data_IF_255917927990
#
_entry.id   IF_255917927990
#
_cell.length_a   1.000
_cell.length_b   1.000
_cell.length_c   1.000
_cell.angle_alpha   90.00
_cell.angle_beta   90.00
_cell.angle_gamma   90.00
#
_symmetry.space_group_name_H-M   'P 1'
#
loop_
_entity.id
_entity.type
_entity.pdbx_description
1 polymer ?
#
# COMPACT_ATOMS: atom_id res chain seq x y z
N UNK A 1 36.70 -1.65 -22.81
CA UNK A 1 35.53 -0.98 -23.14
C UNK A 1 34.98 -0.50 -21.94
N UNK A 2 34.98 0.91 -21.79
CA UNK A 2 34.48 1.56 -20.73
C UNK A 2 33.08 1.57 -20.61
N UNK A 3 33.07 1.17 -18.78
CA UNK A 3 31.10 0.72 -18.88
C UNK A 3 30.74 1.99 -18.76
N UNK A 4 30.02 2.51 -19.47
CA UNK A 4 29.02 3.97 -19.18
C UNK A 4 28.32 3.60 -18.02
N UNK A 5 28.67 4.73 -16.98
CA UNK A 5 28.16 4.20 -15.59
C UNK A 5 26.73 4.80 -15.71
N UNK A 6 26.07 3.89 -15.38
CA UNK A 6 24.66 3.20 -15.15
C UNK A 6 23.92 5.09 -15.04
N UNK A 7 22.75 5.69 -15.33
CA UNK A 7 22.38 6.32 -15.33
C UNK A 7 21.55 5.93 -13.86
N UNK A 8 21.67 6.69 -13.03
CA UNK A 8 20.50 6.72 -11.22
C UNK A 8 19.14 6.36 -12.24
N UNK A 9 18.73 5.04 -11.68
CA UNK A 9 17.12 5.09 -12.07
C UNK A 9 16.62 5.44 -10.64
N UNK A 10 15.43 6.20 -10.71
CA UNK A 10 14.50 6.86 -9.49
C UNK A 10 14.08 5.86 -9.00
N UNK A 11 12.88 5.70 -7.81
CA UNK A 11 12.65 4.82 -6.91
C UNK A 11 11.26 5.13 -6.70
N UNK A 12 10.48 4.14 -5.51
CA UNK A 12 9.36 4.56 -5.07
C UNK A 12 9.43 4.63 -4.06
N UNK A 13 8.73 5.37 -2.96
CA UNK A 13 8.34 5.16 -1.68
C UNK A 13 6.48 5.23 -0.92
N UNK A 14 6.31 3.65 -1.10
CA UNK A 14 4.77 3.80 -1.18
C UNK A 14 4.25 3.36 0.27
N UNK A 15 3.85 4.46 0.95
CA UNK A 15 3.33 4.74 2.27
C UNK A 15 2.05 4.00 2.96
N UNK A 16 1.66 3.33 3.71
CA UNK A 16 0.26 2.46 3.53
C UNK A 16 -0.95 3.27 4.12
N UNK A 17 -0.01 4.40 4.56
CA UNK A 17 -1.80 5.67 4.85
C UNK A 17 -0.91 6.21 6.08
N UNK A 18 -1.75 7.30 6.85
CA UNK A 18 -1.46 7.23 8.27
C UNK A 18 0.14 8.19 8.11
N UNK A 19 0.70 8.37 7.77
CA UNK A 19 1.78 8.87 7.52
C UNK A 19 2.41 10.14 9.05
N UNK A 20 2.69 9.69 10.24
CA UNK A 20 2.90 10.28 11.10
C UNK A 20 3.77 11.90 11.04
N UNK A 21 3.77 12.98 11.24
CA UNK A 21 4.37 14.38 11.13
C UNK A 21 5.63 13.83 11.85
N UNK A 22 6.34 13.08 12.61
CA UNK A 22 7.12 12.62 13.26
C UNK A 22 8.18 11.62 13.14
N UNK A 23 7.57 10.71 12.01
CA UNK A 23 8.49 10.10 11.18
C UNK A 23 9.40 9.92 10.32
N UNK A 24 10.27 10.18 10.88
CA UNK A 24 11.86 11.01 10.73
C UNK A 24 12.60 9.78 9.51
N UNK A 25 12.35 8.74 9.53
CA UNK A 25 12.70 7.56 8.31
C UNK A 25 12.00 7.40 7.73
N UNK A 26 10.62 7.72 7.56
CA UNK A 26 9.99 7.35 5.92
C UNK A 26 10.39 8.93 5.50
N UNK A 27 10.43 10.21 6.12
CA UNK A 27 10.62 11.51 5.40
C UNK A 27 11.96 11.68 5.06
N UNK A 28 13.15 11.05 5.92
CA UNK A 28 13.91 11.45 5.63
C UNK A 28 14.70 10.55 4.60
N UNK A 29 13.75 9.08 4.41
CA UNK A 29 14.38 8.59 3.04
C UNK A 29 13.85 9.06 1.70
N UNK A 30 12.48 9.84 1.88
CA UNK A 30 12.02 10.33 0.58
C UNK A 30 13.23 11.56 0.58
N UNK A 31 13.40 12.76 1.18
CA UNK A 31 14.82 13.58 0.74
C UNK A 31 15.73 12.99 0.63
N UNK A 32 16.26 12.28 1.21
CA UNK A 32 17.63 11.20 0.78
C UNK A 32 17.45 11.03 -1.09
N UNK A 33 16.64 10.57 -0.81
CA UNK A 33 16.57 9.74 -2.26
C UNK A 33 16.02 11.08 -3.24
N UNK A 34 15.40 12.19 -2.68
CA UNK A 34 15.61 13.16 -3.79
C UNK A 34 16.66 14.05 -3.75
N UNK A 35 17.74 13.84 -3.29
CA UNK A 35 18.94 13.91 -3.56
C UNK A 35 19.28 15.09 -1.72
N UNK A 36 19.27 14.33 -1.22
CA UNK A 36 19.50 14.88 0.59
C UNK A 36 19.35 16.24 0.61
N UNK A 37 19.73 17.00 1.10
CA UNK A 37 19.88 18.42 1.68
C UNK A 37 19.05 19.36 0.34
N UNK A 38 20.12 18.78 -0.42
CA UNK A 38 19.65 19.53 -2.14
C UNK A 38 17.65 19.41 -2.58
N UNK A 39 17.18 18.32 -2.10
CA UNK A 39 16.19 17.78 -2.27
C UNK A 39 14.68 19.15 -2.34
N UNK A 40 14.07 18.77 -3.36
CA UNK A 40 13.19 19.17 -4.56
C UNK A 40 12.04 18.58 -4.44
N UNK A 41 11.12 18.93 -3.01
CA UNK A 41 9.87 18.12 -3.23
C UNK A 41 8.48 18.65 -4.25
N UNK A 42 8.10 18.47 -4.98
CA UNK A 42 6.82 18.79 -5.39
C UNK A 42 5.49 17.84 -4.72
N UNK A 43 4.76 18.79 -4.21
CA UNK A 43 3.76 17.72 -3.06
C UNK A 43 2.42 18.12 -4.43
N UNK A 44 1.92 16.97 -4.12
CA UNK A 44 0.50 16.85 -5.51
C UNK A 44 0.01 16.30 -4.48
N UNK A 45 -2.00 16.48 -4.07
CA UNK A 45 -2.68 16.46 -3.18
C UNK A 45 -4.06 16.46 -3.82
N UNK A 46 -4.02 16.01 -5.36
CA UNK A 46 -5.47 16.02 -5.88
C UNK A 46 -6.39 14.95 -5.56
N UNK A 47 -6.01 14.44 -4.60
CA UNK A 47 -6.53 12.96 -3.79
C UNK A 47 -7.98 13.68 -3.13
N UNK A 48 -7.31 14.84 -2.16
CA UNK A 48 -8.14 15.53 -1.60
C UNK A 48 -9.15 16.47 -2.22
N UNK A 49 -10.25 16.51 -1.41
CA UNK A 49 -11.08 17.91 -1.86
C UNK A 49 -10.40 19.03 -2.57
N UNK A 50 -11.01 19.66 -3.34
CA UNK A 50 -10.44 20.75 -3.58
C UNK A 50 -10.83 22.12 -2.83
N UNK A 51 -10.54 23.33 -3.25
CA UNK A 51 -11.03 24.41 -2.29
C UNK A 51 -12.24 24.59 -2.50
N UNK A 52 -13.34 24.44 -4.04
CA UNK A 52 -14.44 24.78 -3.70
C UNK A 52 -15.55 23.99 -2.91
N UNK A 53 -14.99 22.93 -2.56
CA UNK A 53 -15.40 22.01 -1.77
C UNK A 53 -15.39 21.82 -0.09
N UNK A 54 -14.40 22.77 0.27
CA UNK A 54 -14.03 22.62 1.72
C UNK A 54 -14.91 23.88 2.02
N UNK A 55 -15.61 23.67 2.96
CA UNK A 55 -16.38 24.55 4.11
C UNK A 55 -15.39 25.61 5.06
N UNK A 56 -14.54 25.44 5.00
CA UNK A 56 -13.34 26.01 5.80
C UNK A 56 -12.09 26.63 5.07
N UNK A 57 -12.38 26.42 3.51
CA UNK A 57 -11.31 26.84 2.46
C UNK A 57 -10.63 28.37 2.76
N UNK A 58 -11.58 29.37 3.48
CA UNK A 58 -10.96 30.76 3.58
C UNK A 58 -10.30 30.80 5.16
N UNK A 59 -10.42 29.64 6.16
CA UNK A 59 -9.93 28.92 7.26
C UNK A 59 -8.48 28.06 7.49
N UNK A 60 -7.09 28.98 7.71
CA UNK A 60 -6.08 28.15 7.24
C UNK A 60 -5.66 27.44 8.36
N UNK A 61 -6.45 27.17 9.93
CA UNK A 61 -6.33 26.16 10.87
C UNK A 61 -6.93 25.19 10.61
N UNK A 62 -8.34 25.13 9.82
CA UNK A 62 -9.41 24.28 9.03
C UNK A 62 -9.37 23.53 8.24
N UNK A 63 -8.43 24.19 7.18
CA UNK A 63 -8.98 24.01 6.15
C UNK A 63 -8.27 22.75 5.52
N UNK A 64 -9.40 21.92 5.04
CA UNK A 64 -8.73 20.52 4.49
C UNK A 64 -9.24 20.17 2.75
N UNK A 65 -8.25 20.69 1.86
CA UNK A 65 -8.55 20.93 0.69
C UNK A 65 -7.21 20.44 0.15
N UNK A 66 -7.39 20.71 -1.09
CA UNK A 66 -6.45 20.15 -2.05
C UNK A 66 -4.91 21.07 -1.41
N UNK A 67 -4.76 22.69 -1.66
CA UNK A 67 -3.95 23.32 -1.77
C UNK A 67 -3.54 23.82 -0.06
N UNK A 68 -4.52 23.93 0.92
CA UNK A 68 -4.13 23.74 2.76
C UNK A 68 -3.36 22.74 2.70
N UNK A 69 -3.93 20.85 2.73
CA UNK A 69 -2.77 19.89 2.66
C UNK A 69 -1.73 19.92 2.24
N UNK A 70 -1.52 20.35 0.60
CA UNK A 70 -0.15 20.67 -0.34
C UNK A 70 1.02 21.59 0.37
N UNK A 71 0.57 22.64 1.09
CA UNK A 71 1.18 23.87 1.72
C UNK A 71 1.35 23.19 3.34
N UNK A 72 0.75 22.38 3.83
CA UNK A 72 1.19 21.32 5.04
C UNK A 72 2.27 20.89 4.89
N UNK A 73 2.06 20.00 3.86
CA UNK A 73 3.27 18.69 3.45
C UNK A 73 4.37 19.44 3.45
N UNK A 74 4.26 20.50 1.90
CA UNK A 74 5.58 21.27 1.51
C UNK A 74 6.41 21.43 2.87
N UNK A 75 5.90 22.29 3.80
CA UNK A 75 5.95 23.20 4.71
C UNK A 75 6.74 21.53 6.00
N UNK A 76 5.94 20.86 6.04
CA UNK A 76 6.62 19.45 6.80
C UNK A 76 7.65 18.58 6.38
N UNK A 77 8.00 18.75 4.33
CA UNK A 77 9.33 18.45 4.17
C UNK A 77 10.28 19.11 4.05
N UNK A 78 10.06 20.89 4.08
CA UNK A 78 11.28 21.51 4.49
C UNK A 78 11.70 21.57 6.43
N UNK A 79 11.24 21.29 7.19
CA UNK A 79 11.19 20.61 8.46
C UNK A 79 11.99 19.58 8.70
N UNK A 80 12.09 18.66 8.08
CA UNK A 80 12.47 17.05 7.90
C UNK A 80 14.22 17.59 6.76
N UNK A 81 13.92 18.68 6.51
CA UNK A 81 15.76 18.58 5.88
C UNK A 81 15.42 19.15 4.26
N UNK A 82 14.64 19.38 3.35
CA UNK A 82 14.69 19.34 2.34
C UNK A 82 14.81 20.95 1.91
N UNK A 83 15.26 21.29 0.61
CA UNK A 83 15.64 22.54 0.40
C UNK A 83 14.90 23.54 0.08
N UNK A 84 13.99 23.15 -0.86
CA UNK A 84 12.67 23.40 -1.28
C UNK A 84 11.56 22.10 -1.35
N UNK A 85 9.89 22.67 -0.85
CA UNK A 85 9.13 21.98 -1.29
C UNK A 85 7.69 22.86 -1.59
N UNK A 86 7.11 22.11 -2.42
CA UNK A 86 6.16 22.94 -2.99
C UNK A 86 4.84 22.35 -3.42
N UNK A 87 4.01 22.84 -3.32
CA UNK A 87 2.79 22.32 -3.70
C UNK A 87 2.40 22.36 -5.17
N UNK A 88 2.18 21.79 -5.35
CA UNK A 88 1.77 22.00 -7.26
C UNK A 88 0.34 21.34 -7.49
N UNK A 89 -0.12 23.14 -8.38
CA UNK A 89 -1.71 23.13 -8.25
C UNK A 89 -2.50 22.01 -9.20
N UNK A 90 -2.44 21.37 -8.64
CA UNK A 90 -3.36 19.83 -9.48
C UNK A 90 -4.34 19.44 -8.19
N UNK A 91 -5.58 19.89 -9.05
CA UNK A 91 -7.01 19.34 -8.69
C UNK A 91 -8.18 18.92 -9.02
N UNK A 92 -9.46 18.83 -9.03
CA UNK A 92 -10.48 18.26 -9.92
C UNK A 92 -11.36 19.92 -10.19
N UNK A 93 -10.62 21.20 -9.58
CA UNK A 93 -11.10 22.16 -10.18
C UNK A 93 -10.10 22.36 -11.47
N UNK A 94 -9.50 22.00 -10.96
CA UNK A 94 -8.21 22.45 -12.06
C UNK A 94 -7.09 21.57 -12.70
N UNK A 95 -8.12 20.86 -13.36
CA UNK A 95 -7.93 19.86 -14.24
C UNK A 95 -7.11 20.19 -15.18
N UNK A 96 -6.98 21.32 -16.10
CA UNK A 96 -6.33 21.79 -16.73
C UNK A 96 -4.83 22.32 -16.99
N UNK A 97 -4.30 22.25 -15.68
CA UNK A 97 -2.99 22.48 -15.43
C UNK A 97 -2.20 21.40 -15.53
N UNK A 98 -3.16 20.22 -15.28
CA UNK A 98 -2.04 18.70 -16.11
C UNK A 98 -1.77 19.29 -17.07
N UNK A 99 -1.86 19.99 -17.86
CA UNK A 99 -1.53 19.88 -19.47
C UNK A 99 -0.38 21.49 -19.88
N UNK A 100 -0.69 22.16 -18.48
CA UNK A 100 0.29 23.23 -18.86
C UNK A 100 1.74 23.32 -18.69
N UNK A 101 2.02 23.84 -19.65
CA UNK A 101 3.54 24.27 -19.93
C UNK A 101 4.23 24.72 -18.51
N UNK A 102 3.61 25.89 -18.18
CA UNK A 102 4.67 26.69 -16.24
C UNK A 102 4.18 25.40 -15.54
N UNK A 103 3.39 24.20 -15.63
CA UNK A 103 3.29 23.59 -14.27
C UNK A 103 4.26 22.10 -14.90
N UNK A 104 4.39 21.50 -15.63
CA UNK A 104 5.57 21.64 -16.33
C UNK A 104 7.12 21.84 -16.30
N UNK A 105 6.96 22.88 -16.46
CA UNK A 105 8.35 23.31 -16.11
C UNK A 105 8.55 23.66 -14.36
N UNK A 106 7.56 23.79 -13.33
CA UNK A 106 7.23 23.53 -12.20
C UNK A 106 7.97 21.82 -11.75
N UNK A 107 7.29 20.93 -12.54
CA UNK A 107 7.77 19.56 -12.11
C UNK A 107 9.04 19.44 -12.51
N UNK A 108 9.65 19.89 -13.40
CA UNK A 108 10.51 19.93 -14.37
C UNK A 108 11.90 20.04 -13.30
N UNK A 109 11.38 21.20 -12.65
CA UNK A 109 12.30 21.77 -11.74
C UNK A 109 12.67 20.86 -10.08
N UNK A 110 11.67 20.18 -9.79
CA UNK A 110 11.51 19.24 -8.96
C UNK A 110 12.55 17.85 -8.66
N UNK A 111 13.29 17.75 -7.98
CA UNK A 111 13.99 16.22 -7.70
C UNK A 111 13.32 14.90 -7.22
N UNK A 112 12.08 14.75 -6.36
CA UNK A 112 11.45 13.96 -6.03
C UNK A 112 9.81 14.40 -5.72
N UNK A 113 9.16 13.85 -6.10
CA UNK A 113 7.54 13.95 -5.84
C UNK A 113 6.51 13.11 -4.23
N UNK A 114 5.71 13.97 -3.75
CA UNK A 114 4.71 13.49 -2.88
C UNK A 114 3.48 13.32 -3.19
N UNK A 115 2.73 12.34 -3.13
CA UNK A 115 1.63 12.44 -3.28
C UNK A 115 0.68 11.72 -2.44
N UNK A 116 0.07 12.78 -1.86
CA UNK A 116 -1.17 12.88 -0.51
C UNK A 116 -2.29 12.26 -0.42
N UNK A 117 -2.37 11.85 0.75
CA UNK A 117 -4.06 10.99 0.54
C UNK A 117 -5.20 11.45 0.09
N UNK A 118 -6.58 10.61 0.33
CA UNK A 118 -7.46 11.67 0.13
C UNK A 118 -8.37 10.33 -1.00
N UNK A 119 -9.11 10.61 -1.83
CA UNK A 119 -9.45 9.44 -2.88
C UNK A 119 -8.58 9.33 -3.91
N UNK A 120 -8.23 8.30 -4.86
CA UNK A 120 -7.35 8.06 -5.44
C UNK A 120 -7.82 8.23 -7.15
N UNK A 121 -8.96 8.07 -6.68
CA UNK A 121 -9.69 8.07 -8.87
C UNK A 121 -9.64 9.80 -9.09
N UNK A 122 -9.58 10.62 -7.71
CA UNK A 122 -9.14 12.19 -8.43
C UNK A 122 -7.97 12.05 -9.15
N UNK A 123 -6.89 11.41 -8.33
CA UNK A 123 -5.60 11.37 -9.11
C UNK A 123 -6.28 11.04 -11.02
N UNK A 124 -6.70 10.06 -11.17
CA UNK A 124 -7.22 9.62 -12.55
C UNK A 124 -7.48 10.95 -12.85
N UNK A 125 -8.83 11.06 -12.88
CA UNK A 125 -9.41 12.09 -12.89
C UNK A 125 -8.65 13.54 -13.46
N UNK A 126 -6.99 13.77 -12.44
CA UNK A 126 -6.94 15.14 -12.56
C UNK A 126 -5.06 14.81 -13.47
N UNK A 127 -4.85 13.73 -13.78
CA UNK A 127 -3.17 13.50 -14.51
C UNK A 127 -3.66 12.50 -15.25
N UNK A 128 -4.91 12.03 -15.80
CA UNK A 128 -5.03 11.10 -17.24
C UNK A 128 -5.90 11.93 -18.21
N UNK A 129 -6.30 11.84 -19.36
CA UNK A 129 -7.17 12.00 -20.03
C UNK A 129 -7.99 11.65 -20.28
N UNK A 130 -8.98 11.63 -19.31
CA UNK A 130 -10.38 10.40 -19.64
C UNK A 130 -10.19 9.03 -19.72
N UNK A 131 -11.01 8.41 -20.49
CA UNK A 131 -11.61 6.81 -20.61
C UNK A 131 -10.49 6.74 -21.67
N UNK A 132 -9.56 7.54 -22.42
CA UNK A 132 -8.32 6.71 -23.19
C UNK A 132 -7.27 6.65 -22.00
N UNK A 133 -7.01 6.79 -20.67
CA UNK A 133 -5.96 6.86 -20.00
C UNK A 133 -5.15 7.35 -20.20
N UNK A 134 -4.27 7.82 -20.95
CA UNK A 134 -3.46 8.43 -21.65
C UNK A 134 -2.83 9.89 -20.41
N UNK A 135 -1.60 9.70 -19.84
CA UNK A 135 -0.85 10.92 -19.45
C UNK A 135 -1.07 12.01 -20.12
N UNK A 136 -1.05 12.71 -18.88
CA UNK A 136 -1.47 14.23 -19.17
C UNK A 136 0.70 15.19 -19.38
N UNK A 137 0.64 16.22 -19.73
CA UNK A 137 1.75 16.76 -20.06
C UNK A 137 2.82 16.39 -18.47
N UNK A 138 1.63 16.82 -17.68
CA UNK A 138 2.47 16.46 -15.88
C UNK A 138 2.80 15.22 -15.15
N UNK A 139 1.93 14.36 -15.75
CA UNK A 139 2.62 12.75 -15.70
C UNK A 139 3.48 12.19 -16.45
N UNK A 140 3.53 12.99 -17.58
CA UNK A 140 5.03 12.64 -18.28
C UNK A 140 5.65 13.10 -18.08
N UNK A 141 5.81 14.25 -17.67
CA UNK A 141 6.99 14.71 -16.86
C UNK A 141 7.79 14.47 -16.06
N UNK A 142 6.66 13.90 -15.03
CA UNK A 142 6.98 13.02 -13.89
C UNK A 142 7.85 11.82 -13.90
N UNK A 143 7.23 11.02 -14.83
CA UNK A 143 7.75 9.30 -15.47
C UNK A 143 9.09 9.95 -15.97
N UNK A 144 9.37 11.04 -16.50
CA UNK A 144 10.33 11.30 -17.26
C UNK A 144 12.01 11.52 -16.06
N UNK A 145 11.02 12.35 -15.00
CA UNK A 145 11.86 12.50 -13.76
C UNK A 145 12.21 11.42 -13.31
N UNK A 146 11.28 10.31 -12.77
CA UNK A 146 11.24 8.98 -12.12
C UNK A 146 12.54 7.87 -12.55
N UNK A 147 12.17 8.17 -14.60
CA UNK A 147 13.40 7.66 -15.34
C UNK A 147 14.69 7.80 -15.60
N UNK A 148 15.14 9.60 -14.95
CA UNK A 148 16.33 10.19 -14.56
C UNK A 148 16.81 10.24 -13.06
N UNK A 149 16.30 9.53 -12.21
CA UNK A 149 16.50 9.09 -10.55
C UNK A 149 15.36 10.19 -9.68
N UNK A 150 14.74 10.59 -10.20
CA UNK A 150 14.16 11.26 -8.93
C UNK A 150 12.90 10.27 -8.43
N UNK A 151 13.07 10.67 -7.18
CA UNK A 151 11.58 9.76 -6.19
C UNK A 151 10.35 10.12 -6.21
N UNK A 152 9.52 9.07 -6.78
CA UNK A 152 8.33 9.25 -6.56
C UNK A 152 7.56 8.63 -5.33
N UNK A 153 6.83 9.05 -4.32
CA UNK A 153 6.61 8.81 -3.01
C UNK A 153 4.93 8.91 -2.85
N UNK A 154 4.12 8.18 -2.06
CA UNK A 154 2.98 8.68 -1.34
C UNK A 154 2.37 8.17 -0.51
N UNK A 155 1.27 8.52 0.12
CA UNK A 155 0.97 7.71 1.42
C UNK A 155 -0.59 7.63 0.95
N UNK A 156 -1.15 6.39 1.65
CA UNK A 156 -2.79 6.03 1.45
C UNK A 156 -3.21 5.97 -0.22
N UNK A 157 -4.30 6.81 -0.93
CA UNK A 157 -4.06 7.03 -2.40
C UNK A 157 -2.73 7.65 -3.28
N UNK A 158 -2.16 8.10 -2.49
CA UNK A 158 -0.82 8.52 -3.41
C UNK A 158 0.16 7.31 -3.65
N UNK A 159 0.21 6.25 -2.45
CA UNK A 159 0.30 5.09 -3.01
C UNK A 159 -0.29 4.40 -3.49
N UNK A 160 -1.41 4.00 -3.61
CA UNK A 160 -2.27 3.19 -4.38
C UNK A 160 -2.25 3.61 -6.01
N UNK A 161 -1.90 4.53 -6.48
CA UNK A 161 -1.84 5.31 -7.76
C UNK A 161 -0.56 4.92 -8.02
N UNK A 162 0.53 3.96 -7.24
CA UNK A 162 1.38 3.55 -8.03
C UNK A 162 1.18 2.43 -8.69
N UNK A 163 -0.05 1.68 -8.34
CA UNK A 163 -0.06 0.78 -9.19
C UNK A 163 -0.22 0.50 -10.42
N UNK A 164 -0.36 -0.72 -11.42
CA UNK A 164 -0.90 -1.03 -12.62
C UNK A 164 -1.65 -1.21 -12.54
N UNK A 165 -2.17 -2.36 -13.74
CA UNK A 165 -3.52 -2.61 -14.06
C UNK A 165 -4.30 -2.82 -12.74
N UNK A 166 -5.49 -3.09 -12.71
CA UNK A 166 -6.70 -3.85 -11.70
C UNK A 166 -6.36 -2.65 -10.40
N UNK A 167 -6.21 -1.61 -9.88
CA UNK A 167 -5.77 -0.38 -9.25
C UNK A 167 -7.15 -1.06 -8.21
N UNK A 168 -7.27 -0.81 -7.05
CA UNK A 168 -8.02 -0.88 -6.39
C UNK A 168 -8.84 0.72 -5.89
N UNK A 169 -10.16 0.65 -6.70
CA UNK A 169 -10.93 2.03 -6.33
C UNK A 169 -11.68 1.84 -4.84
N UNK A 170 -12.26 1.43 -4.43
CA UNK A 170 -13.14 0.56 -3.16
C UNK A 170 -12.99 -0.62 -2.88
N UNK A 171 -13.63 -0.39 -1.32
CA UNK A 171 -14.67 -2.06 -1.25
C UNK A 171 -13.89 -2.43 0.43
N UNK A 172 -14.71 -3.03 0.86
CA UNK A 172 -13.94 -4.16 2.35
C UNK A 172 -14.40 -5.04 1.87
N UNK A 173 -13.78 -5.88 2.79
CA UNK A 173 -13.20 -7.35 3.25
C UNK A 173 -14.23 -8.82 2.79
N UNK A 174 -15.55 -8.75 3.43
CA UNK A 174 -16.60 -9.07 3.81
C UNK A 174 -17.14 -8.90 2.23
N UNK A 175 -17.81 -7.68 2.00
CA UNK A 175 -18.74 -7.67 1.04
C UNK A 175 -17.43 -8.45 -0.26
N UNK A 176 -16.22 -7.87 -0.73
CA UNK A 176 -15.58 -8.29 -1.60
C UNK A 176 -15.42 -9.95 -1.36
N UNK A 177 -15.57 -10.75 -0.49
CA UNK A 177 -16.03 -12.29 -0.44
C UNK A 177 -16.56 -12.58 -0.14
N UNK A 178 -18.10 -12.03 -0.54
CA UNK A 178 -19.45 -12.04 -0.66
C UNK A 178 -20.00 -11.97 -2.13
N UNK A 179 -19.48 -11.15 -2.79
CA UNK A 179 -20.29 -10.41 -4.16
C UNK A 179 -19.20 -10.52 -5.42
N UNK A 180 -17.72 -10.22 -4.44
CA UNK A 180 -16.52 -10.40 -5.83
C UNK A 180 -16.46 -9.08 -5.82
N UNK A 181 -15.26 -8.46 -6.97
CA UNK A 181 -14.94 -7.85 -7.61
C UNK A 181 -15.27 -7.26 -8.70
N UNK A 182 -15.42 -5.85 -8.63
CA UNK A 182 -16.27 -5.22 -10.35
C UNK A 182 -15.05 -4.24 -10.96
N UNK A 183 -15.05 -3.94 -12.06
CA UNK A 183 -14.89 -2.96 -12.98
C UNK A 183 -15.09 -1.18 -12.56
N UNK A 184 -14.78 -0.57 -12.23
CA UNK A 184 -15.31 0.38 -12.06
C UNK A 184 -15.18 1.66 -10.65
N UNK A 185 -15.50 2.41 -11.05
CA UNK A 185 -15.20 3.27 -9.18
C UNK A 185 -17.20 3.38 -9.21
N UNK A 186 -17.42 3.13 -7.83
CA UNK A 186 -18.64 3.16 -6.92
C UNK A 186 -19.41 3.75 -6.10
N UNK A 187 -20.00 4.32 -5.87
CA UNK A 187 -20.42 5.34 -4.91
C UNK A 187 -20.73 4.63 -3.39
N UNK A 188 -21.21 3.14 -3.10
CA UNK A 188 -21.15 2.55 -2.30
C UNK A 188 -19.37 1.98 -2.11
N UNK A 189 -19.25 2.55 -0.90
CA UNK A 189 -17.36 1.92 -0.57
C UNK A 189 -17.06 0.80 0.39
N UNK A 190 -18.37 -0.04 0.23
CA UNK A 190 -18.01 -1.19 0.56
C UNK A 190 -18.04 -2.39 -0.40
N UNK A 191 -18.08 -1.59 -1.43
CA UNK A 191 -18.27 -2.51 -2.79
C UNK A 191 -16.79 -2.68 -3.27
N UNK A 192 -16.34 -4.07 -3.48
CA UNK A 192 -14.91 -4.40 -3.72
C UNK A 192 -15.04 -3.94 -5.32
N UNK A 193 -14.53 -2.79 -5.86
CA UNK A 193 -14.15 -2.18 -7.20
C UNK A 193 -12.61 -1.97 -7.35
N UNK A 194 -12.31 -1.79 -8.77
CA UNK A 194 -10.75 -1.41 -8.98
C UNK A 194 -10.80 -0.98 -10.87
N UNK A 195 -10.09 0.17 -10.60
CA UNK A 195 -9.26 0.29 -12.25
C UNK A 195 -8.98 -0.50 -13.08
N UNK A 196 -9.57 -0.97 -14.34
CA UNK A 196 -8.82 -2.01 -14.92
C UNK A 196 -7.50 -1.66 -15.58
N UNK A 197 -7.74 -0.64 -15.95
CA UNK A 197 -6.72 0.12 -16.82
C UNK A 197 -5.41 0.66 -15.71
N UNK A 198 -5.46 0.53 -14.24
CA UNK A 198 -5.04 0.86 -13.37
C UNK A 198 -4.66 2.35 -13.03
N UNK A 199 -3.81 2.56 -12.19
CA UNK A 199 -3.22 3.65 -11.72
C UNK A 199 -2.14 4.38 -13.04
N UNK A 200 -1.10 5.13 -11.96
CA UNK A 200 -0.21 5.35 -12.87
C UNK A 200 1.36 4.17 -13.42
N UNK A 201 0.77 3.28 -12.79
CA UNK A 201 1.64 1.74 -12.94
C UNK A 201 2.81 2.14 -13.00
N UNK A 202 3.22 2.75 -12.15
CA UNK A 202 5.04 3.15 -11.24
C UNK A 202 5.80 1.66 -10.70
N UNK A 203 4.52 0.87 -10.14
CA UNK A 203 4.87 -0.57 -9.70
C UNK A 203 4.06 -1.33 -10.55
N UNK A 204 4.95 -2.58 -10.91
CA UNK A 204 4.22 -3.54 -11.89
C UNK A 204 4.29 -4.87 -11.46
N UNK A 205 4.72 -5.12 -10.25
CA UNK A 205 5.39 -6.39 -9.81
C UNK A 205 4.24 -6.75 -8.85
N UNK A 206 3.00 -6.19 -8.38
CA UNK A 206 1.96 -6.73 -7.94
C UNK A 206 0.90 -5.35 -7.94
N UNK A 207 0.32 -6.32 -6.93
CA UNK A 207 -1.24 -5.22 -6.69
C UNK A 207 -0.36 -4.54 -5.59
N UNK A 208 -1.17 -3.09 -5.30
CA UNK A 208 -1.41 -2.10 -4.02
C UNK A 208 -1.94 -2.66 -3.21
N UNK A 209 -2.54 -2.33 -2.35
CA UNK A 209 -2.87 -2.07 -1.38
C UNK A 209 -2.66 -1.34 -0.16
N UNK A 210 -3.87 -0.34 0.12
CA UNK A 210 -3.46 0.76 1.91
C UNK A 210 -4.28 0.28 2.90
N UNK A 211 -4.29 1.21 3.85
CA UNK A 211 -4.53 0.45 4.82
C UNK A 211 -4.42 -0.50 5.55
N UNK A 212 -4.03 -1.43 5.05
CA UNK A 212 -4.37 -3.29 5.20
C UNK A 212 -5.04 -3.66 6.13
N UNK A 213 -4.16 -3.49 7.51
CA UNK A 213 -4.41 -3.89 8.72
C UNK A 213 -5.29 -3.18 9.47
N UNK A 214 -5.25 -1.86 9.02
CA UNK A 214 -5.88 -0.86 10.48
C UNK A 214 -7.43 -1.01 9.27
N UNK A 215 -7.52 -1.41 8.19
CA UNK A 215 -8.90 -1.65 7.83
C UNK A 215 -9.18 -2.83 7.59
N UNK A 216 -8.88 -3.67 8.13
CA UNK A 216 -8.72 -5.25 7.67
C UNK A 216 -9.14 -5.72 6.23
N UNK A 217 -8.76 -4.97 5.62
CA UNK A 217 -8.48 -5.29 3.55
C UNK A 217 -7.47 -6.54 3.49
N UNK A 218 -7.40 -7.10 4.37
CA UNK A 218 -6.28 -8.55 3.58
C UNK A 218 -7.65 -9.42 2.69
N UNK A 219 -8.82 -9.25 3.77
CA UNK A 219 -9.81 -10.12 2.58
C UNK A 219 -10.19 -9.75 1.15
N UNK A 220 -10.14 -8.47 0.96
CA UNK A 220 -10.33 -8.06 -0.31
C UNK A 220 -8.92 -7.52 -0.94
N UNK A 221 -8.46 -8.08 -0.50
CA UNK A 221 -6.84 -7.62 -1.05
C UNK A 221 -6.81 -9.47 -1.86
N UNK A 222 -6.98 -10.14 -1.28
CA UNK A 222 -6.84 -11.85 -1.92
C UNK A 222 -7.62 -11.82 -2.84
N UNK A 223 -9.07 -11.22 -2.67
CA UNK A 223 -10.11 -11.53 -3.70
C UNK A 223 -9.85 -10.93 -4.43
N UNK A 224 -9.47 -9.87 -4.82
CA UNK A 224 -9.30 -8.45 -6.28
C UNK A 224 -7.87 -9.50 -6.95
N UNK A 225 -6.67 -10.11 -6.01
CA UNK A 225 -5.84 -10.37 -6.60
C UNK A 225 -6.07 -11.75 -7.64
N UNK A 226 -7.21 -12.46 -6.36
CA UNK A 226 -7.58 -14.10 -7.66
C UNK A 226 -8.90 -13.81 -8.36
N UNK A 227 -9.39 -12.97 -8.43
CA UNK A 227 -10.49 -12.39 -9.46
C UNK A 227 -9.50 -11.79 -10.98
N UNK A 228 -8.55 -11.15 -10.38
CA UNK A 228 -8.16 -10.33 -11.52
C UNK A 228 -6.82 -10.97 -12.26
N UNK A 229 -6.49 -12.62 -11.42
CA UNK A 229 -5.41 -13.44 -11.79
C UNK A 229 -3.99 -12.50 -11.28
N UNK A 230 -3.64 -11.90 -10.48
CA UNK A 230 -2.49 -11.20 -10.36
C UNK A 230 -1.92 -12.46 -8.98
N UNK A 231 -0.62 -12.58 -9.01
CA UNK A 231 0.04 -13.62 -8.43
C UNK A 231 0.44 -13.13 -7.02
N UNK A 232 0.79 -11.28 -6.53
CA UNK A 232 1.23 -10.68 -6.05
C UNK A 232 0.09 -9.95 -5.25
N UNK A 233 0.06 -9.46 -4.09
CA UNK A 233 -0.16 -8.03 -3.56
C UNK A 233 0.92 -7.68 -2.55
N UNK A 234 1.14 -6.56 -2.20
CA UNK A 234 1.65 -5.27 -1.24
C UNK A 234 0.99 -4.87 -0.74
N UNK A 235 0.00 -5.49 0.24
CA UNK A 235 -0.65 -4.71 1.38
C UNK A 235 0.22 -4.26 2.50
N UNK A 236 0.13 -2.79 2.38
CA UNK A 236 0.83 -1.88 2.99
C UNK A 236 -0.04 -0.99 4.28
N UNK A 237 0.60 -1.30 5.07
CA UNK A 237 -0.11 -1.05 6.28
C UNK A 237 0.39 0.86 7.11
N UNK A 238 -0.49 1.30 7.98
CA UNK A 238 -0.05 2.86 8.08
C UNK A 238 1.04 3.12 8.79
N UNK A 239 1.20 4.38 8.59
CA UNK A 239 3.05 5.11 8.99
C UNK A 239 3.97 4.51 9.05
N UNK A 240 4.21 3.47 7.65
CA UNK A 240 5.38 1.86 7.41
C UNK A 240 5.48 2.00 5.65
N UNK A 241 6.14 2.49 4.80
CA UNK A 241 6.65 2.38 4.02
C UNK A 241 7.13 1.27 2.93
N UNK A 242 6.82 1.22 1.76
CA UNK A 242 7.73 0.04 0.76
C UNK A 242 8.52 0.79 -0.44
N UNK A 243 10.03 0.75 0.29
CA UNK A 243 10.45 1.15 -1.01
C UNK A 243 11.24 0.27 -1.45
N UNK A 244 11.34 0.95 -2.94
CA UNK A 244 10.60 0.03 -4.03
C UNK A 244 12.01 0.76 -4.99
N UNK A 245 13.51 -0.11 -4.83
CA UNK A 245 14.47 0.93 -5.70
C UNK A 245 14.31 -0.49 -7.26
N UNK A 246 15.15 0.50 -8.46
CA UNK A 246 15.23 0.24 -9.68
C UNK A 246 13.67 -0.71 -10.21
N UNK A 247 12.06 0.51 -10.21
CA UNK A 247 10.94 -0.24 -10.14
C UNK A 247 10.73 -1.08 -11.78
N UNK A 248 10.58 -1.91 -11.91
CA UNK A 248 10.48 -2.36 -13.44
C UNK A 248 11.22 -3.12 -13.79
N UNK A 249 12.36 -3.26 -13.09
CA UNK A 249 13.83 -3.96 -13.94
C UNK A 249 13.62 -5.40 -13.11
N UNK A 250 15.15 -6.22 -13.90
CA UNK A 250 15.68 -7.31 -13.11
C UNK A 250 16.29 -7.02 -11.45
N UNK A 251 16.31 -5.81 -11.57
CA UNK A 251 17.46 -5.53 -10.33
C UNK A 251 16.34 -4.85 -8.91
N UNK A 252 14.54 -4.84 -9.92
CA UNK A 252 13.75 -4.27 -8.61
C UNK A 252 13.90 -5.09 -7.29
N UNK A 253 14.17 -4.45 -5.91
CA UNK A 253 14.43 -4.77 -4.81
C UNK A 253 13.72 -3.81 -4.10
N UNK A 254 13.05 -4.43 -2.87
CA UNK A 254 11.80 -3.92 -1.78
C UNK A 254 12.92 -4.06 -0.93
N UNK A 255 12.39 -3.05 0.10
CA UNK A 255 12.78 -2.76 2.03
C UNK A 255 11.46 -1.86 2.67
N UNK A 256 10.73 -2.48 3.88
CA UNK A 256 10.40 -1.87 4.54
C UNK A 256 10.76 -1.44 5.84
N UNK A 257 10.25 0.26 5.82
CA UNK A 257 10.83 1.41 6.71
C UNK A 257 9.53 1.71 7.26
N UNK A 258 9.43 1.33 9.17
CA UNK A 258 8.48 1.91 9.86
C UNK A 258 7.81 1.14 10.80
N UNK A 259 7.59 1.46 12.00
CA UNK A 259 6.91 0.84 12.71
C UNK A 259 5.87 0.00 12.82
N UNK A 260 5.30 -0.37 11.60
CA UNK A 260 4.39 -1.63 11.33
C UNK A 260 5.04 -2.43 10.13
N UNK A 261 4.09 -2.91 8.91
CA UNK A 261 4.78 -3.91 8.40
C UNK A 261 4.48 -3.65 6.87
N UNK A 262 4.92 -4.44 6.03
CA UNK A 262 3.82 -5.08 4.45
C UNK A 262 3.34 -6.48 4.88
N UNK A 263 2.62 -6.74 4.22
CA UNK A 263 2.28 -8.29 3.76
C UNK A 263 2.57 -8.40 2.41
N UNK A 264 3.20 -9.09 2.03
CA UNK A 264 2.99 -9.62 0.75
C UNK A 264 2.15 -11.06 0.64
N UNK A 265 1.06 -10.92 0.40
CA UNK A 265 0.36 -11.83 -0.23
C UNK A 265 0.72 -12.57 -1.85
N UNK A 266 1.08 -13.94 -1.71
CA UNK A 266 1.61 -14.42 -2.84
C UNK A 266 0.08 -15.50 -3.48
N UNK A 267 -0.32 -15.70 -4.34
CA UNK A 267 -1.14 -16.33 -4.67
C UNK A 267 -0.68 -17.51 -5.94
N UNK A 268 0.91 -17.48 -6.60
CA UNK A 268 1.09 -18.32 -7.43
C UNK A 268 0.74 -19.84 -7.10
N UNK A 269 0.49 -20.52 -5.87
CA UNK A 269 0.03 -22.03 -5.25
C UNK A 269 -1.39 -21.58 -4.86
N UNK A 270 -2.06 -20.61 -4.83
CA UNK A 270 -3.17 -20.74 -4.53
C UNK A 270 -4.30 -21.08 -5.38
N UNK A 271 -5.29 -21.48 -4.90
CA UNK A 271 -6.75 -22.30 -5.81
C UNK A 271 -7.66 -21.09 -5.20
N UNK A 272 -8.44 -20.71 -6.04
CA UNK A 272 -9.53 -19.52 -5.69
C UNK A 272 -11.09 -20.66 -6.63
N UNK A 273 -11.86 -20.40 -6.04
CA UNK A 273 -13.00 -21.28 -6.54
C UNK A 273 -14.43 -20.97 -6.28
N UNK A 274 -15.42 -20.18 -7.34
CA UNK A 274 -16.89 -19.70 -6.64
C UNK A 274 -18.09 -21.12 -6.76
N UNK A 275 -18.48 -21.40 -5.99
CA UNK A 275 -19.43 -22.56 -5.96
C UNK A 275 -20.69 -22.20 -5.50
N UNK A 276 -22.27 -22.62 -5.84
CA UNK A 276 -23.43 -22.21 -5.07
C UNK A 276 -23.14 -22.13 -3.46
N UNK A 277 -21.94 -23.04 -3.02
CA UNK A 277 -21.77 -22.27 -1.38
C UNK A 277 -21.40 -21.62 -0.96
N UNK A 278 -20.81 -20.52 -2.28
CA UNK A 278 -20.26 -19.62 -1.80
C UNK A 278 -18.61 -19.22 -2.94
N UNK A 279 -17.54 -18.54 -2.23
CA UNK A 279 -16.20 -18.31 -2.92
C UNK A 279 -15.50 -19.00 -1.37
N UNK A 280 -14.10 -19.49 -2.28
CA UNK A 280 -13.52 -20.14 -1.41
C UNK A 280 -11.97 -19.86 -2.04
N UNK A 281 -10.47 -19.84 -1.14
CA UNK A 281 -9.26 -19.38 -1.32
C UNK A 281 -9.07 -20.53 -0.64
N UNK A 282 -7.62 -21.28 -0.92
CA UNK A 282 -6.97 -22.26 -0.70
C UNK A 282 -5.65 -21.98 -0.94
N UNK A 283 -4.70 -21.90 0.14
CA UNK A 283 -2.99 -21.80 0.07
C UNK A 283 -2.47 -20.82 -0.93
N UNK A 284 -3.06 -19.45 -0.06
CA UNK A 284 -2.37 -18.40 -0.38
C UNK A 284 -1.43 -18.55 0.59
N UNK A 285 -0.27 -17.43 0.55
CA UNK A 285 1.13 -17.21 1.31
C UNK A 285 0.97 -16.08 1.94
N UNK A 286 1.13 -16.16 3.41
CA UNK A 286 0.88 -14.34 3.90
C UNK A 286 2.44 -14.23 4.26
N UNK A 287 3.35 -13.33 4.22
CA UNK A 287 4.54 -12.93 4.44
C UNK A 287 4.30 -12.02 4.92
N UNK A 288 4.65 -11.27 6.77
CA UNK A 288 4.78 -9.99 6.76
C UNK A 288 5.91 -9.67 7.46
N UNK A 289 6.27 -8.73 6.49
CA UNK A 289 8.14 -7.93 6.49
C UNK A 289 7.66 -6.87 7.07
N UNK A 290 8.67 -6.75 8.11
CA UNK A 290 8.73 -5.27 9.23
C UNK A 290 9.59 -4.61 8.89
N UNK A 291 10.37 -3.32 9.40
CA UNK A 291 11.05 -2.44 9.21
C UNK A 291 12.62 -3.23 8.85
N UNK A 292 12.88 -2.88 7.94
CA UNK A 292 14.26 -2.95 7.25
C UNK A 292 14.28 -4.52 6.70
N UNK A 293 13.53 -5.66 6.91
CA UNK A 293 13.14 -6.66 5.91
C UNK A 293 13.32 -5.91 4.47
N UNK A 294 13.81 -7.25 3.77
CA UNK A 294 13.78 -7.01 2.19
C UNK A 294 13.19 -8.12 1.54
N UNK A 295 12.35 -7.84 0.41
CA UNK A 295 12.22 -8.47 -0.52
C UNK A 295 12.25 -8.53 -2.13
N UNK A 296 12.77 -9.62 -2.55
CA UNK A 296 12.89 -9.40 -3.97
C UNK A 296 12.15 -9.84 -4.77
N UNK A 297 11.36 -9.21 -5.96
CA UNK A 297 9.94 -9.48 -6.47
C UNK A 297 10.35 -10.53 -7.61
N UNK A 298 11.40 -10.76 -7.87
CA UNK A 298 12.05 -11.09 -9.14
C UNK A 298 11.84 -12.73 -8.63
N UNK A 299 12.85 -12.95 -7.36
CA UNK A 299 13.38 -14.54 -6.40
C UNK A 299 11.47 -14.75 -6.12
N UNK A 300 11.07 -13.99 -5.33
CA UNK A 300 9.87 -13.96 -4.29
C UNK A 300 10.60 -14.13 -2.73
N UNK A 301 11.90 -13.91 -3.17
CA UNK A 301 12.51 -14.52 -1.45
C UNK A 301 12.37 -13.12 -0.16
N UNK A 302 11.40 -13.38 0.33
CA UNK A 302 12.11 -12.72 2.12
C UNK A 302 12.74 -13.11 2.53
N UNK A 303 13.64 -11.78 2.80
CA UNK A 303 14.68 -11.52 3.79
C UNK A 303 14.74 -10.39 5.20
N UNK A 304 15.00 -11.39 6.46
CA UNK A 304 14.81 -10.84 7.43
C UNK A 304 15.85 -9.99 7.90
N UNK A 305 15.42 -8.65 8.28
CA UNK A 305 16.31 -7.62 9.08
C UNK A 305 17.52 -8.72 9.50
N UNK A 306 18.98 -8.09 9.35
CA UNK A 306 19.93 -8.79 10.01
C UNK A 306 20.14 -8.66 11.45
N UNK A 307 19.59 -8.13 11.95
CA UNK A 307 19.10 -7.83 13.31
C UNK A 307 17.85 -8.86 13.97
N UNK A 308 17.39 -9.39 12.96
CA UNK A 308 16.63 -10.42 13.26
C UNK A 308 17.03 -11.95 13.31
N UNK A 309 16.56 -12.94 14.36
CA UNK A 309 16.76 -14.06 14.04
C UNK A 309 15.44 -14.75 14.60
N UNK A 310 15.53 -16.75 13.87
CA UNK A 310 14.66 -17.01 13.66
C UNK A 310 13.66 -17.22 15.18
N UNK A 311 12.43 -16.83 15.31
CA UNK A 311 12.01 -17.31 16.78
C UNK A 311 10.85 -18.77 16.88
N UNK A 312 11.75 -19.42 18.19
CA UNK A 312 11.23 -20.94 18.34
C UNK A 312 10.32 -20.50 19.53
N UNK A 313 8.96 -20.66 19.27
CA UNK A 313 8.06 -20.54 20.11
C UNK A 313 7.85 -21.58 21.41
N UNK A 314 8.17 -21.42 22.79
CA UNK A 314 8.25 -22.05 24.27
C UNK A 314 6.63 -22.11 24.26
N UNK A 315 6.02 -21.44 24.70
CA UNK A 315 4.29 -20.69 24.92
C UNK A 315 3.84 -22.13 24.29
N UNK A 316 2.93 -22.86 25.34
CA UNK A 316 1.98 -23.42 24.99
C UNK A 316 0.07 -22.74 24.93
N UNK A 317 0.38 -21.44 25.01
CA UNK A 317 -1.04 -20.86 25.70
C UNK A 317 -1.80 -21.13 24.29
N UNK A 318 -2.98 -21.74 23.85
CA UNK A 318 -4.18 -21.54 22.43
C UNK A 318 -3.98 -20.33 21.90
N UNK A 319 -4.17 -20.21 20.43
CA UNK A 319 -4.43 -18.97 20.02
C UNK A 319 -5.44 -18.70 20.45
N UNK A 320 -6.15 -16.82 20.83
CA UNK A 320 -7.50 -16.71 21.27
C UNK A 320 -8.42 -17.33 19.76
N UNK A 321 -9.87 -17.09 20.30
CA UNK A 321 -10.67 -17.06 19.14
C UNK A 321 -10.72 -15.03 19.06
N UNK A 322 -11.06 -15.61 17.45
CA UNK A 322 -10.88 -14.23 16.80
C UNK A 322 -12.33 -14.64 15.80
N UNK A 323 -13.18 -13.56 16.19
CA UNK A 323 -14.51 -13.84 15.12
C UNK A 323 -14.74 -12.55 14.48
N UNK A 324 -13.74 -11.44 14.71
CA UNK A 324 -14.14 -10.53 13.37
C UNK A 324 -12.52 -10.33 12.65
N UNK A 325 -12.17 -11.16 11.87
CA UNK A 325 -10.88 -11.15 11.73
C UNK A 325 -10.06 -9.99 10.47
N UNK A 326 -11.33 -9.29 10.11
CA UNK A 326 -10.87 -8.33 9.43
C UNK A 326 -11.45 -7.15 9.58
N UNK A 327 -11.72 -6.92 10.82
CA UNK A 327 -12.28 -5.54 11.53
C UNK A 327 -13.36 -5.13 11.00
N UNK A 328 -14.39 -5.48 10.74
CA UNK A 328 -15.53 -4.95 10.04
C UNK A 328 -15.86 -3.68 10.78
N UNK A 329 -16.29 -2.41 9.54
CA UNK A 329 -17.13 -1.53 9.59
C UNK A 329 -18.05 -1.87 10.67
N UNK A 330 -18.51 -2.81 10.78
CA UNK A 330 -20.04 -3.44 11.36
C UNK A 330 -19.97 -3.78 12.51
N UNK A 331 -18.55 -3.69 13.67
CA UNK A 331 -18.39 -4.68 14.40
C UNK A 331 -17.89 -3.34 15.33
N UNK A 332 -19.01 -2.88 16.35
CA UNK A 332 -18.50 -1.64 17.17
C UNK A 332 -17.20 -2.40 18.31
N UNK A 333 -17.07 -3.44 18.12
CA UNK A 333 -16.23 -4.01 19.41
C UNK A 333 -14.75 -4.26 18.59
N UNK A 334 -14.63 -4.18 17.39
CA UNK A 334 -13.09 -4.51 16.55
C UNK A 334 -12.15 -4.01 16.46
N UNK A 335 -11.11 -4.47 16.48
CA UNK A 335 -10.31 -3.74 16.68
C UNK A 335 -9.00 -4.23 15.54
N UNK A 336 -8.60 -2.98 15.08
CA UNK A 336 -7.58 -2.59 13.55
C UNK A 336 -6.35 -4.31 13.80
N UNK A 337 -6.15 -4.52 12.50
CA UNK A 337 -4.88 -5.60 12.55
C UNK A 337 -5.32 -7.15 13.22
N UNK A 338 -6.61 -7.08 13.49
CA UNK A 338 -6.70 -8.11 13.46
C UNK A 338 -6.70 -9.74 13.04
N UNK A 339 -6.34 -9.38 11.51
CA UNK A 339 -5.48 -10.45 10.75
C UNK A 339 -4.18 -10.78 11.18
N UNK A 340 -3.78 -9.76 11.44
CA UNK A 340 -2.17 -9.61 11.88
C UNK A 340 -1.73 -10.24 12.99
N UNK A 341 -2.99 -9.85 13.87
CA UNK A 341 -2.70 -10.06 15.62
C UNK A 341 -2.89 -11.99 15.53
N UNK A 342 -4.11 -12.91 14.68
CA UNK A 342 -4.32 -14.01 14.96
C UNK A 342 -2.54 -14.39 14.45
N UNK A 343 -2.47 -14.40 13.01
CA UNK A 343 -1.05 -14.60 12.50
C UNK A 343 -0.29 -14.36 13.30
N UNK A 344 0.06 -13.81 14.58
CA UNK A 344 1.10 -13.09 15.14
C UNK A 344 1.13 -14.43 16.55
N UNK A 345 0.13 -14.24 16.67
CA UNK A 345 -0.91 -15.14 18.07
C UNK A 345 -0.17 -16.76 17.71
N UNK A 346 -0.44 -17.14 16.75
CA UNK A 346 -0.35 -18.37 15.88
C UNK A 346 0.78 -18.55 15.95
N UNK A 347 2.03 -17.83 15.32
CA UNK A 347 3.12 -17.79 14.85
C UNK A 347 4.22 -17.89 16.64
N UNK A 348 3.73 -17.21 17.80
CA UNK A 348 4.38 -17.14 19.17
C UNK A 348 3.72 -18.73 19.91
N UNK A 349 2.71 -19.53 19.39
CA UNK A 349 2.80 -20.37 19.83
C UNK A 349 3.06 -21.99 19.85
N UNK A 350 3.74 -23.09 20.54
CA UNK A 350 4.14 -24.21 20.10
C UNK A 350 2.67 -25.48 19.85
N UNK A 351 1.66 -24.80 21.10
CA UNK A 351 0.38 -25.97 21.09
C UNK A 351 -0.39 -26.09 19.92
N UNK A 352 -0.42 -25.11 18.98
CA UNK A 352 -1.12 -25.67 17.52
C UNK A 352 -0.19 -25.29 16.31
N UNK A 353 -0.69 -25.90 15.10
CA UNK A 353 -0.02 -25.33 13.81
C UNK A 353 -1.27 -24.91 13.18
N UNK A 354 -2.23 -24.82 13.71
CA UNK A 354 -2.75 -24.15 12.83
C UNK A 354 -3.72 -22.97 13.90
N UNK A 355 -4.68 -21.80 13.16
CA UNK A 355 -5.85 -21.24 13.86
C UNK A 355 -6.66 -20.56 13.20
N UNK A 356 -8.04 -20.95 13.32
CA UNK A 356 -8.82 -20.93 12.71
C UNK A 356 -9.93 -19.03 13.55
N UNK A 357 -10.67 -18.24 12.68
CA UNK A 357 -10.66 -16.77 12.67
C UNK A 357 -12.30 -17.08 11.74
N UNK A 358 -13.19 -16.14 12.24
CA UNK A 358 -14.45 -15.88 11.29
C UNK A 358 -14.33 -14.06 11.19
N UNK A 359 -15.13 -14.19 9.58
CA UNK A 359 -15.54 -12.87 9.37
C UNK A 359 -17.00 -12.43 10.90
N UNK A 360 -17.06 -10.72 11.11
CA UNK A 360 -18.20 -10.61 12.38
C UNK A 360 -19.37 -10.74 11.33
N UNK A 361 -19.83 -10.66 10.30
CA UNK A 361 -21.13 -10.77 9.65
C UNK A 361 -20.88 -12.66 9.29
N UNK A 362 -22.45 -12.66 8.70
CA UNK A 362 -22.81 -14.00 9.38
C UNK A 362 -23.99 -14.70 8.05
N UNK A 363 -24.08 -13.82 6.92
CA UNK A 363 -24.49 -14.08 5.58
C UNK A 363 -23.97 -14.02 4.57
N UNK A 364 -22.97 -14.87 3.85
CA UNK A 364 -22.45 -16.02 4.67
C UNK A 364 -21.37 -15.79 5.79
N UNK A 365 -20.84 -16.22 6.88
CA UNK A 365 -20.00 -16.00 7.37
C UNK A 365 -18.60 -16.87 6.75
N UNK A 366 -17.57 -16.33 6.72
CA UNK A 366 -16.40 -17.05 6.59
C UNK A 366 -15.36 -17.15 7.27
N UNK A 367 -15.09 -18.66 7.39
CA UNK A 367 -13.48 -19.01 8.14
C UNK A 367 -12.36 -18.62 7.42
N UNK A 368 -11.41 -18.11 8.33
CA UNK A 368 -10.42 -18.06 7.72
C UNK A 368 -8.90 -18.84 8.87
N UNK A 369 -8.42 -19.63 7.70
CA UNK A 369 -7.61 -20.61 8.57
C UNK A 369 -6.24 -20.32 8.34
N UNK A 370 -5.42 -20.30 9.38
CA UNK A 370 -4.03 -19.12 9.06
C UNK A 370 -3.54 -20.87 9.72
N UNK A 371 -2.44 -21.10 8.76
CA UNK A 371 -1.40 -23.09 8.94
C UNK A 371 -0.01 -22.12 9.17
N UNK A 372 0.84 -22.62 9.70
CA UNK A 372 2.48 -23.22 9.63
C UNK A 372 2.11 -24.10 8.76
N UNK A 373 2.67 -24.39 7.77
CA UNK A 373 3.04 -25.21 6.56
C UNK A 373 4.71 -25.38 6.08
N UNK A 374 4.50 -26.32 5.71
CA UNK A 374 6.57 -26.14 4.98
C UNK A 374 7.00 -24.88 4.72
N UNK A 375 7.95 -24.56 5.02
CA UNK A 375 8.24 -23.28 4.55
C UNK A 375 7.64 -22.06 5.31
N UNK A 376 7.26 -22.36 6.48
CA UNK A 376 6.97 -21.35 7.59
C UNK A 376 7.78 -20.94 8.11
N UNK A 377 7.97 -19.41 9.01
CA UNK A 377 9.27 -18.94 10.06
C UNK A 377 8.49 -17.78 10.33
N UNK A 378 9.03 -17.77 11.75
CA UNK A 378 8.68 -16.52 12.01
C UNK A 378 9.96 -16.10 12.68
N UNK A 379 10.44 -14.93 12.71
CA UNK A 379 11.50 -13.78 13.36
C UNK A 379 11.43 -13.27 14.08
N UNK A 380 12.40 -12.50 15.07
CA UNK A 380 12.33 -11.47 16.34
C UNK A 380 13.71 -11.07 16.55
N UNK A 381 13.26 -9.65 16.67
CA UNK A 381 14.22 -8.86 17.11
C UNK A 381 14.54 -9.05 18.46
N UNK A 382 13.13 -8.80 19.71
CA UNK A 382 13.57 -9.07 20.94
C UNK A 382 13.82 -10.35 21.60
N UNK A 383 13.60 -11.27 21.01
CA UNK A 383 13.61 -13.08 21.41
C UNK A 383 12.01 -13.21 21.84
N UNK A 384 10.91 -12.24 21.65
CA UNK A 384 9.67 -12.66 22.50
C UNK A 384 8.49 -12.67 21.40
N UNK A 385 8.80 -11.83 20.42
CA UNK A 385 7.63 -11.12 20.11
C UNK A 385 8.11 -11.49 18.14
N UNK A 386 6.36 -12.56 17.38
CA UNK A 386 6.85 -12.83 16.33
C UNK A 386 6.86 -11.28 15.48
N UNK A 387 7.65 -11.06 14.89
CA UNK A 387 7.92 -9.59 14.31
C UNK A 387 7.68 -9.96 12.91
N UNK A 388 8.48 -10.43 12.13
CA UNK A 388 8.65 -10.81 10.59
C UNK A 388 7.59 -12.09 10.28
N UNK A 389 6.61 -12.52 9.78
CA UNK A 389 6.03 -13.89 9.36
C UNK A 389 6.63 -14.13 8.38
N UNK A 390 6.79 -15.62 7.55
CA UNK A 390 7.32 -15.67 6.28
C UNK A 390 6.17 -17.31 6.17
N UNK A 391 5.82 -17.25 4.32
CA UNK A 391 5.22 -18.15 4.08
C UNK A 391 4.13 -18.81 5.00
N UNK A 392 2.95 -18.24 5.78
CA UNK A 392 2.15 -18.83 6.21
C UNK A 392 0.84 -19.20 5.71
N UNK A 393 0.37 -20.38 5.56
CA UNK A 393 -0.78 -20.47 4.39
C UNK A 393 -2.14 -19.97 5.12
N UNK A 394 -2.60 -19.41 4.23
CA UNK A 394 -4.16 -18.53 4.30
C UNK A 394 -5.29 -19.23 3.66
N UNK A 395 -6.65 -19.92 3.80
CA UNK A 395 -7.49 -20.26 3.40
C UNK A 395 -8.28 -19.48 4.20
N UNK A 396 -9.59 -19.20 3.07
CA UNK A 396 -10.88 -18.46 3.42
C UNK A 396 -12.10 -19.69 2.62
N UNK A 397 -12.95 -19.72 3.63
CA UNK A 397 -14.34 -20.29 3.19
C UNK A 397 -15.40 -20.12 3.79
N UNK A 398 -16.43 -20.13 2.78
CA UNK A 398 -17.70 -20.06 3.50
C UNK A 398 -18.56 -20.65 4.59
N UNK A 399 -18.89 -20.93 5.37
CA UNK A 399 -19.57 -21.23 6.51
C UNK A 399 -21.24 -21.45 6.71
#
# INVERSE_FOLDING_TARGET
MSERPQQPRGSLVLVGGGLKDDNKQVYGEIIKRAGGPAARIGVITAASVPESQDPHAGDPERCSNSACNGAYYADLFKRHGAADAQWIPLDIDHVANADSDAVVDRINSMSGFFFGGGDQYRYLTTLLHGDRHTDSKVLAAIRAKLAHGAVVSGSSAGAQIASGADMVSGGESYEGLRDGSAPGYYEDPARLAYIPEGGFGFLRSGLVDTHTGAYGREGRALRLAADTGHDRVYALEENTALVVDDPGTPREHLTVLGPNGVAVLDLRGARAHTSAAGWTLRGARYTYLTDHDRYDARTWAPRPAPGKRPLHPTSTAPVPANTDVFYSSANPDGTPYSFRTTARALASTRAQNTANATTFESGPRFDVTFSKAGGFSAWTGDGATAQTLIGMRISITPR
#
